data_IF_478263059563
#
_entry.id   IF_478263059563
#
_cell.length_a   1.000
_cell.length_b   1.000
_cell.length_c   1.000
_cell.angle_alpha   90.00
_cell.angle_beta   90.00
_cell.angle_gamma   90.00
#
_symmetry.space_group_name_H-M   'P 1'
#
loop_
_entity.id
_entity.type
_entity.pdbx_description
1 polymer ?
#
# COMPACT_ATOMS: atom_id res chain seq x y z
N UNK A 1 -28.21 -24.25 13.35
CA UNK A 1 -26.73 -23.67 12.75
C UNK A 1 -26.54 -25.35 12.10
N UNK A 2 -26.81 -25.03 10.51
CA UNK A 2 -26.70 -25.64 9.65
C UNK A 2 -24.99 -26.32 9.86
N UNK A 3 -24.65 -27.19 10.52
CA UNK A 3 -23.49 -28.16 10.07
C UNK A 3 -23.18 -28.65 9.04
N UNK A 4 -22.94 -28.51 7.97
CA UNK A 4 -22.39 -28.38 6.55
C UNK A 4 -20.81 -28.86 7.11
N UNK A 5 -20.85 -29.93 6.50
CA UNK A 5 -19.25 -31.00 6.34
C UNK A 5 -18.38 -30.11 5.86
N UNK A 6 -17.17 -29.88 6.13
CA UNK A 6 -16.27 -29.52 6.15
C UNK A 6 -15.50 -30.21 4.74
N UNK A 7 -15.08 -29.69 3.82
CA UNK A 7 -14.66 -30.35 2.63
C UNK A 7 -12.97 -30.34 2.21
N UNK A 8 -11.96 -31.06 2.12
CA UNK A 8 -11.25 -30.93 1.77
C UNK A 8 -10.84 -31.33 0.14
N UNK A 9 -10.00 -30.45 -0.42
CA UNK A 9 -10.16 -30.45 -2.23
C UNK A 9 -9.03 -30.14 -2.25
N UNK A 10 -8.22 -31.88 -3.28
CA UNK A 10 -6.73 -31.46 -3.65
C UNK A 10 -6.71 -31.08 -5.26
N UNK A 11 -6.04 -30.44 -5.91
CA UNK A 11 -5.91 -30.07 -7.09
C UNK A 11 -4.48 -30.18 -7.31
N UNK A 12 -4.08 -30.64 -8.66
CA UNK A 12 -2.93 -31.22 -9.51
C UNK A 12 -2.31 -30.19 -10.19
N UNK A 13 -1.88 -29.27 -10.31
CA UNK A 13 -1.49 -28.61 -11.33
C UNK A 13 -0.02 -28.57 -11.61
N UNK A 14 0.77 -27.51 -11.39
CA UNK A 14 2.16 -27.40 -11.90
C UNK A 14 2.68 -28.09 -10.37
N UNK A 15 1.88 -27.74 -9.02
CA UNK A 15 2.31 -28.50 -7.82
C UNK A 15 0.76 -28.95 -7.44
N UNK A 16 1.14 -29.41 -6.48
CA UNK A 16 -0.13 -29.73 -5.51
C UNK A 16 -0.84 -28.66 -5.15
N UNK A 17 -1.99 -28.44 -4.95
CA UNK A 17 -2.30 -27.04 -4.31
C UNK A 17 -3.69 -27.86 -3.51
N UNK A 18 -3.38 -28.08 -1.87
CA UNK A 18 -4.73 -28.40 -0.90
C UNK A 18 -5.41 -27.47 -0.20
N UNK A 19 -6.89 -27.36 -0.42
CA UNK A 19 -7.53 -26.42 0.32
C UNK A 19 -8.77 -26.71 1.25
N UNK A 20 -8.95 -26.56 2.19
CA UNK A 20 -10.24 -26.72 3.01
C UNK A 20 -11.65 -25.44 2.53
N UNK A 21 -12.83 -26.33 2.65
CA UNK A 21 -13.82 -25.49 2.70
C UNK A 21 -14.84 -26.18 3.22
N UNK A 22 -15.76 -24.44 4.04
CA UNK A 22 -16.84 -25.02 4.50
C UNK A 22 -18.54 -24.65 3.82
N UNK A 23 -17.54 -23.81 1.92
CA UNK A 23 -18.47 -23.37 1.57
C UNK A 23 -18.63 -23.61 0.02
N UNK A 24 -18.03 -24.54 0.15
CA UNK A 24 -18.39 -25.46 -1.78
C UNK A 24 -18.50 -26.70 -1.48
N UNK A 25 -19.11 -27.64 -2.06
CA UNK A 25 -19.19 -28.63 -2.52
C UNK A 25 -17.92 -29.65 -3.65
N UNK A 26 -17.19 -30.74 -3.15
CA UNK A 26 -16.59 -31.35 -3.99
C UNK A 26 -16.97 -31.30 -5.55
N UNK A 27 -17.79 -31.41 -5.65
CA UNK A 27 -18.14 -31.36 -7.32
C UNK A 27 -18.34 -30.47 -7.78
N UNK A 28 -18.09 -29.24 -7.68
CA UNK A 28 -18.06 -27.69 -8.01
C UNK A 28 -16.57 -27.22 -8.75
N UNK A 29 -16.67 -27.30 -9.97
CA UNK A 29 -16.02 -27.09 -10.98
C UNK A 29 -15.74 -25.55 -11.62
N UNK A 30 -14.77 -24.78 -11.86
CA UNK A 30 -14.74 -23.93 -12.28
C UNK A 30 -14.09 -23.96 -13.43
N UNK A 31 -13.86 -22.73 -14.29
CA UNK A 31 -12.68 -22.84 -15.66
C UNK A 31 -11.88 -21.28 -15.44
N UNK A 32 -10.64 -21.32 -15.27
CA UNK A 32 -9.73 -20.43 -14.92
C UNK A 32 -9.07 -20.52 -16.06
N UNK A 33 -8.35 -19.22 -16.97
CA UNK A 33 -7.91 -18.57 -18.23
C UNK A 33 -6.09 -18.62 -17.08
N UNK A 34 -5.61 -19.73 -17.62
CA UNK A 34 -4.00 -19.96 -17.39
C UNK A 34 -2.97 -19.38 -18.15
N UNK A 35 -1.80 -18.35 -17.99
CA UNK A 35 -1.15 -17.87 -18.56
C UNK A 35 0.15 -18.93 -18.75
N UNK A 36 0.29 -19.37 -20.03
CA UNK A 36 1.45 -20.44 -19.97
C UNK A 36 2.90 -19.68 -20.34
N UNK A 37 3.83 -20.12 -20.22
CA UNK A 37 5.29 -20.02 -20.14
C UNK A 37 5.51 -19.09 -21.14
N UNK A 38 4.85 -19.70 -22.20
CA UNK A 38 5.14 -19.07 -23.55
C UNK A 38 3.68 -17.83 -24.10
N UNK A 39 3.78 -17.15 -23.01
CA UNK A 39 2.40 -16.20 -23.10
C UNK A 39 1.39 -16.44 -23.28
N UNK A 40 1.05 -17.75 -23.98
CA UNK A 40 -0.33 -18.11 -24.38
C UNK A 40 -1.57 -18.56 -22.96
N UNK A 41 -2.77 -17.98 -23.51
CA UNK A 41 -3.83 -18.07 -22.42
C UNK A 41 -4.45 -19.29 -22.50
N UNK A 42 -4.23 -20.82 -21.84
CA UNK A 42 -5.52 -21.57 -22.13
C UNK A 42 -6.39 -21.88 -20.80
N UNK A 43 -7.09 -22.28 -21.19
CA UNK A 43 -8.36 -22.57 -20.39
C UNK A 43 -8.41 -23.95 -19.30
N UNK A 44 -8.02 -24.04 -17.92
CA UNK A 44 -8.24 -25.35 -17.05
C UNK A 44 -9.15 -25.18 -16.69
N UNK A 45 -9.57 -26.68 -16.03
CA UNK A 45 -10.44 -26.76 -15.08
C UNK A 45 -9.92 -26.90 -13.40
N UNK A 46 -10.34 -26.16 -12.77
CA UNK A 46 -10.19 -25.86 -11.86
C UNK A 46 -10.93 -26.04 -10.78
N UNK A 47 -10.67 -26.64 -9.18
CA UNK A 47 -12.00 -26.21 -8.63
C UNK A 47 -12.39 -25.17 -7.88
N UNK A 48 -13.95 -25.16 -7.98
CA UNK A 48 -14.21 -23.92 -7.27
C UNK A 48 -13.61 -22.85 -6.73
N UNK A 49 -13.78 -23.76 -5.40
CA UNK A 49 -13.11 -23.41 -4.20
C UNK A 49 -11.79 -22.85 -4.25
N UNK A 50 -10.46 -23.22 -4.75
CA UNK A 50 -9.53 -22.78 -5.48
C UNK A 50 -9.33 -21.20 -6.16
N UNK A 51 -10.17 -21.54 -7.13
CA UNK A 51 -10.89 -20.52 -8.12
C UNK A 51 -11.15 -19.11 -7.50
N UNK A 52 -12.07 -19.52 -6.32
CA UNK A 52 -12.76 -18.42 -5.79
C UNK A 52 -12.12 -17.67 -4.58
N UNK A 53 -10.88 -18.35 -4.27
CA UNK A 53 -9.82 -18.59 -3.25
C UNK A 53 -8.41 -17.32 -4.04
N UNK A 54 -8.37 -17.76 -5.45
CA UNK A 54 -7.62 -17.25 -6.02
C UNK A 54 -8.21 -15.67 -6.24
N UNK A 55 -9.20 -15.32 -6.80
CA UNK A 55 -10.27 -14.60 -6.62
C UNK A 55 -10.04 -13.43 -5.40
N UNK A 56 -10.19 -14.03 -4.53
CA UNK A 56 -10.35 -12.73 -3.21
C UNK A 56 -8.84 -12.95 -2.40
N UNK A 57 -7.91 -13.57 -2.59
CA UNK A 57 -7.03 -13.74 -1.50
C UNK A 57 -6.27 -12.28 -1.80
N UNK A 58 -6.27 -11.85 -2.84
CA UNK A 58 -5.34 -10.25 -3.19
C UNK A 58 -5.36 -9.11 -2.51
N UNK A 59 -6.69 -9.23 -1.63
CA UNK A 59 -6.86 -8.14 -0.32
C UNK A 59 -5.47 -7.94 0.36
N UNK A 60 -5.17 -8.50 0.72
CA UNK A 60 -4.25 -8.07 1.95
C UNK A 60 -2.68 -7.43 0.75
N UNK A 61 -2.46 -8.14 -0.09
CA UNK A 61 -1.53 -7.93 -1.37
C UNK A 61 -1.59 -6.44 -2.39
N UNK A 62 -2.92 -5.82 -1.95
CA UNK A 62 -3.13 -4.92 -2.82
C UNK A 62 -2.98 -3.35 -1.43
N UNK A 63 -3.26 -3.64 -0.03
CA UNK A 63 -3.31 -2.98 0.79
C UNK A 63 -1.68 -2.83 0.91
N UNK A 64 -1.02 -3.74 0.76
CA UNK A 64 1.02 -3.39 1.34
C UNK A 64 1.31 -3.20 -0.29
N UNK A 65 0.42 -3.15 -1.73
CA UNK A 65 1.21 -2.40 -2.88
C UNK A 65 0.72 -1.15 -2.25
N UNK A 66 -0.32 -0.26 -1.79
CA UNK A 66 -0.24 1.11 -1.61
C UNK A 66 0.04 1.44 -0.29
N UNK A 67 0.66 0.79 0.42
CA UNK A 67 1.65 0.72 1.88
C UNK A 67 3.00 1.35 1.70
N UNK A 68 3.70 0.20 0.93
CA UNK A 68 4.74 0.06 0.46
C UNK A 68 5.57 1.47 -0.37
N UNK A 69 5.03 2.22 -1.44
CA UNK A 69 5.40 3.53 -1.83
C UNK A 69 5.18 4.71 -1.03
N UNK A 70 4.67 4.96 0.25
CA UNK A 70 4.64 5.96 1.07
C UNK A 70 4.39 5.68 2.50
N UNK A 71 5.06 4.76 2.69
CA UNK A 71 5.23 4.68 4.59
C UNK A 71 5.02 5.63 5.13
N UNK A 72 4.24 5.90 6.42
CA UNK A 72 4.00 6.69 7.54
C UNK A 72 4.87 6.47 8.56
N UNK A 73 5.32 5.35 8.48
CA UNK A 73 6.05 4.75 9.88
C UNK A 73 7.43 5.90 10.26
N UNK A 74 7.66 5.99 11.44
CA UNK A 74 8.69 6.59 11.53
C UNK A 74 9.45 5.63 12.61
N UNK A 75 10.68 5.78 12.75
CA UNK A 75 11.74 4.98 13.53
C UNK A 75 11.35 5.61 15.42
N UNK A 76 10.96 4.38 16.38
CA UNK A 76 10.27 4.97 18.05
C UNK A 76 10.95 3.90 18.43
N UNK A 77 11.34 4.36 19.66
CA UNK A 77 11.71 3.13 20.75
C UNK A 77 10.67 2.20 21.11
N UNK A 78 9.36 3.06 21.12
CA UNK A 78 8.30 2.34 22.19
C UNK A 78 7.83 1.36 20.80
N UNK A 79 7.31 0.25 20.89
CA UNK A 79 6.26 -0.91 19.98
C UNK A 79 5.20 -0.24 19.45
N UNK A 80 4.31 0.46 20.23
CA UNK A 80 2.89 0.92 20.38
C UNK A 80 3.02 1.62 19.11
N UNK A 81 4.29 2.56 18.64
CA UNK A 81 4.10 3.45 17.15
C UNK A 81 4.04 2.58 16.26
N UNK A 82 4.84 1.39 16.35
CA UNK A 82 4.16 1.17 14.83
C UNK A 82 2.89 0.41 14.73
N UNK A 83 1.96 -0.20 15.90
CA UNK A 83 0.58 -0.21 15.88
C UNK A 83 0.32 1.54 15.17
N UNK A 84 0.73 2.39 16.10
CA UNK A 84 -0.45 3.68 15.51
C UNK A 84 0.06 3.98 14.10
N UNK A 85 1.35 3.86 13.61
CA UNK A 85 1.25 4.19 11.84
C UNK A 85 0.85 3.55 11.35
N UNK A 86 0.40 2.27 11.65
CA UNK A 86 0.08 1.17 11.02
C UNK A 86 -1.27 1.48 10.86
N UNK A 87 -2.03 1.53 11.78
CA UNK A 87 -3.62 2.20 12.14
C UNK A 87 -3.73 3.40 10.91
N UNK A 88 -2.93 4.44 10.93
CA UNK A 88 -2.79 5.52 10.13
C UNK A 88 -2.96 5.22 8.84
N UNK A 89 -1.61 4.37 8.06
CA UNK A 89 -1.47 4.05 6.86
C UNK A 89 -2.78 3.33 6.30
N UNK A 90 -3.51 2.03 7.56
CA UNK A 90 -4.47 1.98 6.96
C UNK A 90 -6.01 2.53 6.97
N UNK A 91 -6.40 3.53 7.53
CA UNK A 91 -7.06 4.92 7.57
C UNK A 91 -7.10 5.45 6.08
N UNK A 92 -5.51 5.95 5.91
CA UNK A 92 -5.22 6.50 4.55
C UNK A 92 -6.17 5.56 3.25
N UNK A 93 -5.16 4.65 3.25
CA UNK A 93 -6.04 3.34 2.30
C UNK A 93 -6.80 3.25 2.39
N UNK A 94 -7.47 3.09 3.57
CA UNK A 94 -9.05 2.75 3.44
C UNK A 94 -10.11 4.30 2.61
N UNK A 95 -9.64 5.28 3.39
CA UNK A 95 -10.31 6.19 2.74
C UNK A 95 -10.20 6.93 1.06
N UNK A 96 -8.64 6.01 0.47
CA UNK A 96 -8.46 6.41 -0.97
C UNK A 96 -9.70 5.05 -1.72
N UNK A 97 -9.93 4.40 -1.09
CA UNK A 97 -10.44 3.13 -1.69
C UNK A 97 -11.84 4.09 -1.59
N UNK A 98 -12.29 4.14 -0.79
CA UNK A 98 -13.80 4.69 -0.57
C UNK A 98 -14.11 6.07 -1.57
N UNK A 99 -12.76 6.98 -1.63
CA UNK A 99 -12.78 7.96 -2.36
C UNK A 99 -13.45 7.61 -4.04
N UNK A 100 -12.18 6.41 -4.46
CA UNK A 100 -12.49 5.73 -5.98
C UNK A 100 -13.73 5.42 -6.22
N UNK A 101 -14.65 4.53 -5.40
CA UNK A 101 -15.85 3.91 -5.17
C UNK A 101 -16.77 5.18 -5.60
N UNK A 102 -16.90 6.44 -4.77
CA UNK A 102 -17.58 7.53 -4.78
C UNK A 102 -17.21 8.40 -5.97
N UNK A 103 -15.96 8.14 -6.99
CA UNK A 103 -15.68 9.37 -7.99
C UNK A 103 -15.02 8.43 -8.79
N UNK A 104 -15.68 7.32 -9.21
CA UNK A 104 -15.21 6.34 -10.52
C UNK A 104 -14.36 7.00 -11.67
N UNK A 105 -14.83 7.83 -12.06
CA UNK A 105 -14.86 9.06 -12.83
C UNK A 105 -13.67 9.65 -13.32
N UNK A 106 -13.08 9.38 -11.76
CA UNK A 106 -11.53 10.77 -11.79
C UNK A 106 -10.59 9.55 -11.19
N UNK A 107 -9.24 9.04 -12.24
CA UNK A 107 -7.95 8.56 -11.90
C UNK A 107 -7.37 9.34 -11.26
N UNK A 108 -7.75 9.17 -10.09
CA UNK A 108 -6.73 10.28 -9.27
C UNK A 108 -5.50 9.13 -8.50
N UNK A 109 -4.22 9.51 -8.94
CA UNK A 109 -3.30 8.99 -8.39
C UNK A 109 -3.12 8.92 -6.72
N UNK A 110 -2.82 7.46 -6.14
CA UNK A 110 -2.92 7.77 -4.69
C UNK A 110 -2.18 8.81 -4.26
N UNK A 111 -0.69 9.12 -5.15
CA UNK A 111 -0.10 10.44 -4.35
C UNK A 111 -0.45 11.68 -4.13
N UNK A 112 -1.82 11.71 -5.43
CA UNK A 112 -2.20 13.06 -5.77
C UNK A 112 -3.16 13.44 -4.19
N UNK A 113 -3.79 11.89 -3.84
CA UNK A 113 -4.94 12.15 -3.21
C UNK A 113 -4.22 11.89 -2.00
N UNK A 114 -3.07 11.25 -1.61
CA UNK A 114 -2.20 11.70 0.00
C UNK A 114 -1.84 13.59 0.06
N UNK A 115 -1.50 13.65 -0.62
CA UNK A 115 -1.00 15.31 -1.24
C UNK A 115 -2.48 16.06 -0.65
N UNK A 116 -3.13 15.94 -1.27
CA UNK A 116 -4.49 16.83 -1.13
C UNK A 116 -5.28 16.64 0.32
N UNK A 117 -5.02 15.03 0.77
CA UNK A 117 -5.27 14.71 2.19
C UNK A 117 -4.38 15.58 3.22
N UNK A 118 -3.11 15.43 2.81
CA UNK A 118 -2.07 16.33 3.96
C UNK A 118 -2.00 17.73 3.59
N UNK A 119 -2.84 18.29 2.61
CA UNK A 119 -2.92 19.93 3.17
C UNK A 119 -4.27 20.08 3.54
N UNK A 120 -5.27 19.54 3.71
CA UNK A 120 -6.71 19.40 4.32
C UNK A 120 -6.02 19.37 5.40
N UNK A 121 -5.52 18.22 6.33
CA UNK A 121 -4.91 18.19 7.55
C UNK A 121 -4.50 19.17 8.33
N UNK A 122 -3.32 20.06 7.22
CA UNK A 122 -2.68 21.01 7.65
C UNK A 122 -3.45 22.55 7.92
N UNK A 123 -4.86 22.53 7.23
CA UNK A 123 -6.21 23.82 6.99
C UNK A 123 -5.09 24.56 6.90
N UNK A 124 -5.52 25.94 8.47
CA UNK A 124 -4.97 26.81 8.17
C UNK A 124 -3.86 27.00 9.44
N UNK A 125 -3.64 25.61 10.08
CA UNK A 125 -2.21 25.21 10.87
C UNK A 125 -1.09 25.12 10.38
N UNK A 126 -0.27 26.87 10.17
CA UNK A 126 0.97 26.94 10.08
C UNK A 126 1.97 26.96 11.43
N UNK A 127 2.44 26.15 11.69
CA UNK A 127 3.67 26.52 12.94
C UNK A 127 4.96 26.78 12.15
N UNK A 128 4.96 28.51 12.08
CA UNK A 128 6.07 29.35 12.27
C UNK A 128 7.01 29.42 13.04
N UNK A 129 7.33 27.66 13.56
CA UNK A 129 8.64 28.47 14.48
C UNK A 129 9.98 27.77 13.71
N UNK A 130 10.26 29.42 12.86
CA UNK A 130 11.46 29.60 12.59
C UNK A 130 12.75 29.05 14.30
N UNK A 131 13.44 27.95 13.91
CA UNK A 131 14.34 27.99 14.70
C UNK A 131 15.40 29.18 14.18
N UNK A 132 15.73 29.65 15.05
CA UNK A 132 16.84 30.42 14.77
C UNK A 132 18.17 29.68 14.70
N UNK A 133 18.78 29.64 12.99
CA UNK A 133 19.75 28.55 12.64
C UNK A 133 20.78 29.07 13.92
N UNK A 134 21.17 28.87 15.56
CA UNK A 134 22.26 28.88 16.04
C UNK A 134 23.37 28.09 15.44
N UNK A 135 23.89 28.95 14.80
CA UNK A 135 25.42 28.30 14.25
C UNK A 135 26.13 28.24 15.62
N UNK A 136 26.86 27.08 16.49
CA UNK A 136 27.40 26.72 17.59
C UNK A 136 28.46 26.89 16.53
N UNK A 137 29.35 27.82 16.59
CA UNK A 137 30.63 27.48 16.53
C UNK A 137 31.52 27.04 17.57
N UNK A 138 31.89 25.52 17.07
CA UNK A 138 32.68 24.75 17.42
C UNK A 138 33.85 25.41 16.96
N UNK A 139 34.84 25.82 18.25
CA UNK A 139 36.03 26.57 18.37
C UNK A 139 37.23 25.94 17.05
N UNK A 140 37.56 26.92 15.80
CA UNK A 140 38.69 26.58 14.80
C UNK A 140 38.43 26.97 13.57
N UNK A 141 38.26 27.42 12.84
CA UNK A 141 38.21 27.51 11.72
C UNK A 141 36.60 28.06 10.62
N UNK A 142 37.08 29.41 9.97
CA UNK A 142 35.79 29.45 9.02
C UNK A 142 35.66 28.26 7.73
N UNK A 143 34.67 27.38 7.94
CA UNK A 143 34.31 26.11 6.96
C UNK A 143 32.92 26.49 7.11
N UNK A 144 32.08 27.91 6.23
CA UNK A 144 31.00 27.99 6.17
C UNK A 144 31.09 29.25 4.68
N UNK A 145 30.79 28.43 3.45
CA UNK A 145 30.63 30.01 2.51
C UNK A 145 29.36 31.03 3.00
N UNK A 146 29.63 32.34 3.57
CA UNK A 146 28.97 32.68 3.39
C UNK A 146 26.89 32.79 2.27
N UNK A 147 26.32 33.15 2.44
CA UNK A 147 24.88 33.08 2.27
C UNK A 147 25.03 34.36 1.05
N UNK A 148 26.04 34.88 0.77
CA UNK A 148 25.75 36.51 -0.05
C UNK A 148 26.60 35.57 -1.61
N UNK A 149 27.08 34.81 -1.35
CA UNK A 149 28.29 33.58 -2.38
C UNK A 149 26.95 32.20 -2.98
N UNK A 150 26.26 32.17 -1.81
CA UNK A 150 25.18 31.13 -2.61
C UNK A 150 24.06 31.42 -3.48
N UNK A 151 23.53 33.09 -3.15
CA UNK A 151 22.65 33.69 -3.57
C UNK A 151 22.98 34.07 -5.45
N UNK A 152 23.97 34.27 -5.01
CA UNK A 152 24.75 34.71 -6.64
C UNK A 152 24.23 34.32 -7.75
N UNK A 153 24.24 32.70 -7.68
CA UNK A 153 24.12 31.78 -8.99
C UNK A 153 22.96 32.06 -9.38
N UNK A 154 21.81 32.75 -9.38
CA UNK A 154 20.54 32.96 -9.99
C UNK A 154 20.97 34.05 -10.45
N UNK A 155 22.32 34.17 -11.63
CA UNK A 155 21.93 35.40 -12.49
C UNK A 155 22.86 35.11 -13.81
N UNK A 156 22.86 33.95 -14.40
CA UNK A 156 23.20 33.93 -15.78
C UNK A 156 22.13 33.48 -16.79
N UNK A 157 21.53 34.43 -18.09
CA UNK A 157 20.96 33.52 -18.79
C UNK A 157 21.52 32.73 -19.87
#
# INVERSE_FOLDING_TARGET
>A
MTSEPIVAVKWLDTKEVTVLTSAHKQSEVAIIKRTQKDGSKKEVFCPKAIADYTLHMGGVDHFDHFCSPYPTGRKSRKFWMRLFFFMVDAAVINAYILFLSKHAQRDSAHREFRLRLAREFIGSFTCKKQRPIIFKNKKGGNFGVPDEIRLQSEGGK
#
